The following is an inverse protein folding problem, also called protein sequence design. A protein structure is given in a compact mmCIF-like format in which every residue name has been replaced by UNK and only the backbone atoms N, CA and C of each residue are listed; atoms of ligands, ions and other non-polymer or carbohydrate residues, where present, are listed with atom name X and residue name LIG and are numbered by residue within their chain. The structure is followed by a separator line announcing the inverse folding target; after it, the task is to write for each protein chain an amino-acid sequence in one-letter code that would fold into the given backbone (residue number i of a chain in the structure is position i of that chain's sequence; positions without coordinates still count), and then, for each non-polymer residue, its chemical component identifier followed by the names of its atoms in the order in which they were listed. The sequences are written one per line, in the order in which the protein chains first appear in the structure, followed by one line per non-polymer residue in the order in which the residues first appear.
data_IF_234299562456
#
_entry.id   IF_234299562456
#
_cell.length_a   1.000
_cell.length_b   1.000
_cell.length_c   1.000
_cell.angle_alpha   90.00
_cell.angle_beta   90.00
_cell.angle_gamma   90.00
#
_symmetry.space_group_name_H-M   'P 1'
#
loop_
_entity.id
_entity.type
_entity.pdbx_description
1 polymer ?
#
# COMPACT_ATOMS: atom_id res chain seq x y z
N UNK A 1 -9.46 -37.66 -1.18
CA UNK A 1 -8.03 -37.01 -1.54
C UNK A 1 -8.13 -36.08 -2.65
N UNK A 2 -8.14 -34.79 -2.58
CA UNK A 2 -7.51 -34.00 -3.94
C UNK A 2 -6.00 -34.10 -4.20
N UNK A 3 -6.04 -34.82 -5.75
CA UNK A 3 -4.71 -34.77 -6.06
C UNK A 3 -4.14 -33.34 -5.92
N UNK A 4 -3.84 -32.94 -5.06
CA UNK A 4 -2.48 -31.76 -4.96
C UNK A 4 -1.56 -31.74 -5.81
N UNK A 5 -1.74 -31.14 -7.32
CA UNK A 5 -0.86 -30.96 -8.42
C UNK A 5 0.25 -30.08 -7.45
N UNK A 6 1.47 -30.82 -7.66
CA UNK A 6 2.82 -29.91 -7.36
C UNK A 6 3.00 -28.78 -8.58
N UNK A 7 3.41 -27.52 -8.24
CA UNK A 7 3.54 -26.58 -9.36
C UNK A 7 5.51 -26.64 -8.95
N UNK A 8 5.94 -26.41 -10.20
CA UNK A 8 7.39 -26.60 -10.65
C UNK A 8 7.38 -25.19 -11.28
N UNK A 9 7.63 -23.79 -10.09
CA UNK A 9 8.54 -22.90 -10.81
C UNK A 9 9.77 -22.48 -11.26
N UNK A 10 9.97 -22.54 -12.73
CA UNK A 10 11.12 -22.56 -13.23
C UNK A 10 11.90 -20.85 -14.04
N UNK A 11 12.91 -20.51 -13.91
CA UNK A 11 13.04 -19.81 -14.61
C UNK A 11 13.62 -18.62 -14.02
N UNK A 12 13.92 -17.30 -13.42
CA UNK A 12 14.50 -16.76 -12.68
C UNK A 12 13.27 -16.22 -11.46
N UNK A 13 13.93 -17.04 -10.26
CA UNK A 13 12.65 -16.71 -9.05
C UNK A 13 13.57 -15.12 -8.05
N UNK A 14 12.69 -13.95 -7.98
CA UNK A 14 13.87 -13.01 -7.39
C UNK A 14 13.28 -12.56 -6.08
N UNK A 15 13.33 -13.61 -5.30
CA UNK A 15 12.98 -14.00 -3.54
C UNK A 15 13.68 -13.05 -2.69
N UNK A 16 14.07 -12.29 -2.75
CA UNK A 16 15.18 -10.66 -1.81
C UNK A 16 15.52 -9.85 -2.93
N UNK A 17 16.44 -8.65 -2.84
CA UNK A 17 17.13 -7.48 -3.07
C UNK A 17 18.02 -7.63 -4.15
N UNK A 18 18.51 -8.73 -4.52
CA UNK A 18 19.19 -9.66 -5.37
C UNK A 18 21.10 -8.34 -5.18
N UNK A 19 21.32 -8.38 -4.05
CA UNK A 19 22.70 -7.56 -3.48
C UNK A 19 23.99 -7.90 -4.37
N UNK A 20 24.22 -8.99 -5.51
CA UNK A 20 25.24 -9.44 -5.93
C UNK A 20 26.02 -10.40 -5.38
N UNK A 21 25.91 -9.96 -4.26
CA UNK A 21 26.84 -10.74 -2.82
C UNK A 21 26.50 -12.12 -2.28
N UNK A 22 24.82 -11.90 -2.17
CA UNK A 22 24.08 -13.46 -1.99
C UNK A 22 23.35 -14.45 -3.00
N UNK A 23 24.55 -15.01 -2.90
CA UNK A 23 23.77 -16.52 -3.68
C UNK A 23 22.25 -17.17 -3.69
N UNK A 24 21.67 -16.42 -2.57
CA UNK A 24 20.16 -16.62 -2.05
C UNK A 24 19.53 -15.52 -2.71
N UNK A 25 19.45 -14.86 -3.27
CA UNK A 25 18.14 -13.51 -3.90
C UNK A 25 17.79 -13.92 -4.87
N UNK A 26 18.49 -14.93 -6.08
CA UNK A 26 17.79 -15.07 -6.99
C UNK A 26 17.79 -16.57 -7.19
N UNK A 27 17.16 -17.40 -7.49
CA UNK A 27 16.89 -19.08 -7.46
C UNK A 27 16.62 -19.04 -9.21
N UNK A 28 16.79 -20.33 -9.34
CA UNK A 28 16.49 -21.27 -10.70
C UNK A 28 15.11 -21.83 -10.77
N UNK A 29 14.57 -21.90 -9.70
CA UNK A 29 13.44 -22.41 -9.35
C UNK A 29 12.92 -22.59 -8.24
N UNK A 30 11.94 -23.04 -7.89
CA UNK A 30 11.08 -23.19 -6.59
C UNK A 30 9.58 -23.75 -6.96
N UNK A 31 9.47 -25.00 -5.98
CA UNK A 31 8.55 -25.90 -6.15
C UNK A 31 7.13 -25.19 -4.95
N UNK A 32 6.31 -25.88 -5.16
CA UNK A 32 5.03 -25.90 -4.73
C UNK A 32 4.42 -26.96 -4.34
N UNK A 33 4.28 -27.67 -3.03
CA UNK A 33 3.40 -28.67 -2.34
C UNK A 33 2.43 -28.05 -1.70
N UNK A 34 1.36 -28.62 -1.54
CA UNK A 34 0.16 -28.50 -0.70
C UNK A 34 -0.29 -26.91 -0.35
N UNK A 35 0.14 -25.90 -1.69
CA UNK A 35 0.34 -24.95 -1.27
C UNK A 35 1.39 -24.01 -0.83
N UNK A 36 2.64 -24.51 -0.51
CA UNK A 36 3.60 -23.86 0.46
C UNK A 36 4.83 -24.02 -0.48
N UNK A 37 6.05 -23.64 -0.19
CA UNK A 37 7.33 -23.24 -1.14
C UNK A 37 8.12 -23.79 -0.40
N UNK A 38 8.70 -24.80 -1.37
CA UNK A 38 9.75 -25.39 -0.83
C UNK A 38 11.32 -25.17 -2.11
N UNK A 39 12.30 -25.21 -1.75
CA UNK A 39 13.28 -25.07 -2.82
C UNK A 39 13.77 -26.17 -3.19
N UNK A 40 13.55 -27.40 -2.14
CA UNK A 40 14.18 -28.92 -2.07
C UNK A 40 12.75 -29.49 -3.43
N UNK A 41 13.24 -30.47 -4.12
CA UNK A 41 12.61 -30.98 -5.57
C UNK A 41 11.78 -32.30 -4.77
N UNK A 42 10.38 -32.12 -4.82
CA UNK A 42 9.53 -33.02 -3.69
C UNK A 42 9.81 -34.77 -4.80
N UNK A 43 10.11 -35.09 -3.87
CA UNK A 43 10.20 -37.02 -4.07
C UNK A 43 9.06 -37.07 -4.37
N UNK A 44 8.71 -38.42 -5.93
CA UNK A 44 7.73 -39.09 -6.04
C UNK A 44 7.10 -38.54 -6.51
N UNK A 45 6.79 -36.93 -7.06
CA UNK A 45 6.04 -36.13 -7.37
C UNK A 45 5.58 -36.60 -8.60
N UNK A 46 4.46 -37.05 -9.27
CA UNK A 46 4.10 -38.09 -10.20
C UNK A 46 3.26 -36.70 -11.28
N UNK A 47 2.63 -35.54 -10.36
CA UNK A 47 1.86 -34.92 -11.64
C UNK A 47 1.93 -32.83 -11.03
N UNK A 48 2.90 -32.89 -12.29
CA UNK A 48 3.69 -31.19 -12.28
C UNK A 48 3.82 -30.42 -13.12
N UNK A 49 2.79 -29.72 -12.76
CA UNK A 49 2.46 -28.48 -13.66
C UNK A 49 3.81 -27.13 -13.35
N UNK A 50 4.34 -27.53 -14.92
CA UNK A 50 5.12 -26.59 -15.15
C UNK A 50 4.90 -24.76 -15.29
N UNK A 51 5.76 -23.88 -14.43
CA UNK A 51 4.75 -22.50 -15.41
C UNK A 51 6.51 -21.87 -15.02
N UNK A 52 6.80 -21.50 -16.27
CA UNK A 52 8.22 -20.68 -16.88
C UNK A 52 7.98 -19.45 -16.51
N UNK A 53 8.91 -18.51 -16.11
CA UNK A 53 9.19 -17.16 -16.24
C UNK A 53 10.11 -16.23 -14.98
N UNK A 54 9.70 -14.89 -14.66
CA UNK A 54 10.30 -14.16 -14.28
C UNK A 54 9.32 -13.94 -12.70
N UNK A 55 9.40 -14.88 -11.70
CA UNK A 55 9.08 -15.08 -10.50
C UNK A 55 9.20 -14.11 -9.07
N UNK A 56 8.27 -13.50 -8.78
CA UNK A 56 8.37 -12.69 -7.81
C UNK A 56 7.48 -12.96 -6.80
N UNK A 57 7.57 -12.14 -5.39
CA UNK A 57 6.46 -12.67 -4.44
C UNK A 57 5.06 -11.53 -4.88
N UNK A 58 4.12 -12.10 -4.28
CA UNK A 58 2.97 -11.29 -4.85
C UNK A 58 3.45 -10.10 -4.55
N UNK A 59 2.59 -8.98 -5.31
CA UNK A 59 2.65 -7.63 -5.24
C UNK A 59 2.26 -7.35 -4.15
N UNK A 60 2.50 -5.71 -3.58
CA UNK A 60 1.69 -5.36 -1.87
C UNK A 60 1.52 -3.83 -2.15
N UNK A 61 0.04 -3.67 -2.50
CA UNK A 61 -0.80 -2.28 -2.46
C UNK A 61 -0.45 -1.79 -0.93
N UNK A 62 0.67 -1.11 -0.53
CA UNK A 62 0.21 -0.76 1.10
C UNK A 62 -0.97 0.43 0.87
N UNK A 63 -1.44 0.85 0.05
CA UNK A 63 -2.44 1.52 0.07
C UNK A 63 -3.43 1.57 -0.43
N UNK A 64 -4.54 1.30 -0.56
CA UNK A 64 -5.65 0.88 -1.35
C UNK A 64 -7.12 0.71 -0.35
N UNK A 65 -8.09 0.83 -0.95
CA UNK A 65 -9.72 0.60 -0.55
C UNK A 65 -10.71 -0.34 -0.89
N UNK A 66 -10.20 -1.73 -0.54
CA UNK A 66 -11.56 -2.28 -0.67
C UNK A 66 -13.26 -1.99 -0.31
N UNK A 67 -13.53 -2.29 -0.88
CA UNK A 67 -15.53 -2.02 -0.67
C UNK A 67 -15.72 -0.11 -0.44
N UNK A 68 -14.94 0.65 -1.01
CA UNK A 68 -15.17 1.71 -0.96
C UNK A 68 -15.09 2.39 -2.51
N UNK A 69 -16.14 3.25 -3.20
CA UNK A 69 -16.25 3.79 -4.15
C UNK A 69 -15.99 5.76 -4.03
N UNK A 70 -16.22 6.46 -4.72
CA UNK A 70 -16.71 7.71 -5.28
C UNK A 70 -17.94 8.13 -4.18
N UNK A 71 -18.36 7.43 -3.87
CA UNK A 71 -19.60 7.11 -3.10
C UNK A 71 -20.02 7.11 -1.50
N UNK A 72 -18.69 6.26 -1.24
CA UNK A 72 -18.75 5.43 0.04
C UNK A 72 -19.29 4.35 -0.50
N UNK A 73 -19.21 3.51 1.14
CA UNK A 73 -19.14 2.10 0.83
C UNK A 73 -20.05 1.38 -0.25
N UNK A 74 -19.46 0.23 -0.60
CA UNK A 74 -20.05 -0.61 -2.19
C UNK A 74 -20.25 -1.96 -1.13
N UNK A 75 -21.69 -2.43 -1.79
CA UNK A 75 -21.56 -4.32 -1.52
C UNK A 75 -20.68 -5.39 -1.98
N UNK A 76 -21.02 -6.35 -0.92
CA UNK A 76 -19.94 -7.51 -1.32
C UNK A 76 -19.46 -7.95 -2.66
N UNK A 77 -20.59 -7.82 -3.90
CA UNK A 77 -20.00 -8.07 -5.09
C UNK A 77 -19.33 -6.56 -5.82
N UNK A 78 -19.28 -5.31 -5.49
CA UNK A 78 -18.31 -4.82 -5.83
C UNK A 78 -17.19 -4.83 -5.13
N UNK A 79 -17.01 -5.23 -3.79
CA UNK A 79 -16.19 -5.45 -3.03
C UNK A 79 -15.15 -6.61 -3.50
N UNK A 80 -15.79 -7.79 -4.02
CA UNK A 80 -15.25 -8.99 -4.84
C UNK A 80 -14.37 -8.94 -6.19
N UNK A 81 -15.19 -7.63 -7.07
CA UNK A 81 -14.70 -7.34 -8.33
C UNK A 81 -13.22 -6.37 -7.74
N UNK A 82 -13.21 -5.92 -6.81
CA UNK A 82 -11.76 -4.44 -6.45
C UNK A 82 -11.20 -5.78 -5.98
N UNK A 83 -11.02 -6.60 -5.00
CA UNK A 83 -10.47 -7.37 -5.01
C UNK A 83 -10.21 -8.38 -6.02
N UNK A 84 -10.51 -8.80 -6.63
CA UNK A 84 -9.75 -9.95 -7.68
C UNK A 84 -9.30 -8.74 -9.05
N UNK A 85 -9.79 -7.52 -9.57
CA UNK A 85 -8.65 -6.31 -10.15
C UNK A 85 -7.20 -6.54 -9.66
N UNK A 86 -7.75 -6.65 -8.13
CA UNK A 86 -5.48 -6.29 -7.75
C UNK A 86 -5.12 -7.25 -7.75
N UNK A 87 -5.69 -8.57 -7.30
CA UNK A 87 -5.08 -9.71 -7.31
C UNK A 87 -4.78 -10.03 -8.87
N UNK A 88 -5.75 -9.91 -9.93
CA UNK A 88 -5.33 -10.54 -11.42
C UNK A 88 -4.20 -9.33 -11.87
N UNK A 89 -3.65 -8.05 -11.22
CA UNK A 89 -2.69 -7.07 -11.72
C UNK A 89 -1.60 -7.45 -10.40
N UNK A 90 -1.78 -8.96 -9.83
CA UNK A 90 -0.69 -9.10 -8.98
C UNK A 90 -0.27 -8.67 -7.53
N UNK A 91 -0.99 -8.01 -7.42
CA UNK A 91 -0.99 -7.78 -6.21
C UNK A 91 -2.14 -8.68 -5.24
N UNK A 92 -1.09 -9.48 -4.22
CA UNK A 92 -2.06 -10.55 -3.50
C UNK A 92 -1.69 -9.82 -2.02
N UNK A 93 -1.37 -8.96 -1.52
CA UNK A 93 -1.37 -8.46 0.20
C UNK A 93 -1.72 -6.71 -0.53
N UNK A 94 -2.80 -7.07 0.23
CA UNK A 94 -3.11 -5.72 0.22
C UNK A 94 -3.19 -4.81 1.53
N UNK A 95 -3.07 -3.63 2.19
CA UNK A 95 -2.96 -2.81 3.33
C UNK A 95 -4.18 -2.00 2.93
N UNK A 96 -5.47 -2.10 3.38
CA UNK A 96 -6.37 -1.32 2.78
C UNK A 96 -6.43 -0.33 4.01
N UNK A 97 -6.18 0.76 3.30
CA UNK A 97 -5.74 2.32 4.26
C UNK A 97 -7.20 2.74 4.99
N UNK A 98 -8.74 1.93 4.75
CA UNK A 98 -9.61 2.74 5.62
C UNK A 98 -10.98 2.15 4.68
N UNK A 99 -11.81 1.36 5.07
CA UNK A 99 -12.55 0.88 4.57
C UNK A 99 -14.25 1.77 5.19
N UNK A 100 -15.40 1.73 4.64
CA UNK A 100 -16.66 2.11 5.41
C UNK A 100 -17.28 0.81 5.53
N UNK A 101 -17.04 0.27 4.28
CA UNK A 101 -17.32 -1.33 4.24
C UNK A 101 -16.44 -2.55 5.42
N UNK A 102 -17.47 -3.22 5.95
CA UNK A 102 -16.69 -4.57 6.43
C UNK A 102 -16.53 -5.73 5.37
N UNK A 103 -15.08 -5.91 5.23
CA UNK A 103 -14.65 -6.91 4.23
C UNK A 103 -14.19 -8.36 4.70
N UNK A 104 -14.28 -8.39 5.89
CA UNK A 104 -14.06 -9.56 6.46
C UNK A 104 -14.27 -11.13 6.05
N UNK A 105 -15.49 -11.32 5.20
CA UNK A 105 -15.87 -12.28 4.67
C UNK A 105 -14.43 -12.28 3.34
N UNK A 106 -13.57 -11.64 3.24
CA UNK A 106 -12.56 -11.93 1.99
C UNK A 106 -11.92 -12.68 2.39
N UNK A 107 -11.65 -12.80 4.07
CA UNK A 107 -10.37 -13.80 4.16
C UNK A 107 -10.54 -15.28 5.08
N UNK A 108 -12.20 -16.09 4.36
CA UNK A 108 -12.67 -17.14 4.13
C UNK A 108 -12.34 -17.50 2.71
N UNK A 109 -12.37 -16.48 1.45
CA UNK A 109 -11.61 -16.82 0.34
C UNK A 109 -10.47 -17.24 -0.05
N UNK A 110 -10.42 -18.44 -0.35
CA UNK A 110 -9.11 -18.66 -1.02
C UNK A 110 -8.18 -18.21 -2.25
N UNK A 111 -8.90 -17.54 -3.35
CA UNK A 111 -9.19 -17.15 -4.44
C UNK A 111 -8.81 -15.53 -4.16
N UNK A 112 -8.96 -14.72 -3.34
CA UNK A 112 -8.81 -13.56 -3.04
C UNK A 112 -7.46 -13.43 -2.65
N UNK A 113 -7.08 -11.76 -2.61
CA UNK A 113 -5.42 -11.44 -1.65
C UNK A 113 -5.94 -11.46 -0.61
N UNK A 114 -4.97 -11.47 0.01
CA UNK A 114 -4.81 -11.05 1.86
C UNK A 114 -5.37 -9.79 2.11
N UNK A 115 -5.80 -9.18 2.87
CA UNK A 115 -6.25 -7.44 3.35
C UNK A 115 -5.75 -7.45 4.65
N UNK A 116 -4.74 -6.47 5.05
CA UNK A 116 -4.61 -5.83 6.32
C UNK A 116 -5.21 -4.42 6.63
N UNK A 117 -6.06 -4.41 7.44
CA UNK A 117 -7.50 -3.64 7.32
C UNK A 117 -6.80 -2.56 8.22
N UNK A 118 -6.84 -0.97 8.17
CA UNK A 118 -6.63 -0.25 9.26
C UNK A 118 -8.02 0.23 9.76
N UNK A 119 -9.26 -0.37 9.27
CA UNK A 119 -10.79 -0.21 9.81
C UNK A 119 -11.45 1.12 9.14
N UNK A 120 -12.01 1.92 10.05
CA UNK A 120 -12.58 3.08 9.16
C UNK A 120 -11.84 4.20 9.16
N UNK A 121 -11.50 5.15 7.89
CA UNK A 121 -11.28 6.54 8.44
C UNK A 121 -11.53 7.49 9.35
N UNK A 122 -10.49 8.06 9.90
CA UNK A 122 -11.41 8.88 11.42
C UNK A 122 -10.95 10.48 10.74
N UNK A 123 -11.97 11.23 10.62
CA UNK A 123 -11.59 12.82 10.02
C UNK A 123 -12.83 13.22 11.07
N UNK A 124 -11.88 14.71 10.98
CA UNK A 124 -12.62 15.91 11.35
C UNK A 124 -14.21 15.88 10.55
N UNK A 125 -15.50 16.51 11.58
CA UNK A 125 -16.13 17.04 11.41
C UNK A 125 -16.07 18.06 9.95
N UNK A 126 -16.22 17.89 8.64
CA UNK A 126 -16.59 18.32 7.58
C UNK A 126 -15.16 18.76 6.90
N UNK A 127 -14.19 17.97 7.27
CA UNK A 127 -12.80 17.44 7.05
C UNK A 127 -12.45 16.39 6.19
N UNK A 128 -13.10 16.06 5.37
CA UNK A 128 -12.86 14.98 4.43
C UNK A 128 -13.82 14.83 3.58
N UNK A 129 -13.33 13.50 2.55
CA UNK A 129 -14.94 13.32 1.54
C UNK A 129 -16.21 12.75 2.37
N UNK A 130 -17.09 12.98 1.85
CA UNK A 130 -18.63 12.47 2.49
C UNK A 130 -18.40 10.70 2.07
N UNK A 131 -19.05 10.68 3.39
CA UNK A 131 -19.24 8.71 3.55
C UNK A 131 -18.28 7.95 3.57
N UNK A 132 -17.23 8.65 3.66
CA UNK A 132 -15.90 7.84 3.89
C UNK A 132 -15.60 7.59 5.64
N UNK A 133 -15.40 8.69 6.13
CA UNK A 133 -14.71 8.45 7.82
C UNK A 133 -15.54 8.67 8.66
N UNK A 134 -15.64 7.99 10.04
CA UNK A 134 -16.16 8.75 10.97
C UNK A 134 -15.85 10.18 11.34
N UNK A 135 -17.21 11.29 10.73
CA UNK A 135 -16.91 12.60 10.91
C UNK A 135 -16.70 13.14 12.86
N UNK A 136 -15.93 13.23 13.44
CA UNK A 136 -15.84 13.81 14.42
C UNK A 136 -15.16 14.76 15.28
N UNK A 137 -15.12 15.22 16.41
CA UNK A 137 -14.48 16.64 16.86
C UNK A 137 -13.34 16.10 17.81
N UNK A 138 -12.35 16.72 18.07
CA UNK A 138 -11.02 16.25 18.95
C UNK A 138 -11.32 16.06 19.98
N UNK A 139 -12.12 16.23 20.37
CA UNK A 139 -12.52 15.34 22.23
C UNK A 139 -12.60 13.98 22.13
N UNK A 140 -13.25 13.58 20.80
CA UNK A 140 -13.73 12.47 20.39
C UNK A 140 -12.48 10.89 19.65
N UNK A 141 -11.07 11.76 19.32
CA UNK A 141 -10.35 11.02 18.91
C UNK A 141 -10.17 9.88 19.66
N UNK A 142 -9.56 9.98 20.72
CA UNK A 142 -8.79 8.65 21.25
C UNK A 142 -9.71 7.85 21.61
N UNK A 143 -11.05 7.76 21.64
CA UNK A 143 -11.92 6.87 21.71
C UNK A 143 -12.15 5.92 20.54
N UNK A 144 -12.29 7.00 19.48
CA UNK A 144 -12.17 6.48 18.07
C UNK A 144 -11.22 5.60 17.68
N UNK A 145 -9.99 6.36 17.46
CA UNK A 145 -9.09 5.52 17.48
C UNK A 145 -8.90 4.15 18.30
N UNK A 146 -9.11 3.98 19.57
CA UNK A 146 -8.87 3.10 20.56
C UNK A 146 -10.46 1.64 19.34
N UNK A 147 -11.43 2.58 19.31
CA UNK A 147 -12.21 1.70 18.40
C UNK A 147 -11.98 1.01 16.90
N UNK A 148 -11.21 2.14 16.45
CA UNK A 148 -10.92 1.09 14.88
C UNK A 148 -9.45 0.53 15.28
N UNK A 149 -8.49 0.37 16.09
CA UNK A 149 -7.80 -0.60 16.68
C UNK A 149 -8.07 -1.27 17.06
N UNK A 150 -9.19 -1.78 17.54
CA UNK A 150 -9.71 -3.20 18.16
C UNK A 150 -10.35 -3.93 16.69
N UNK A 151 -10.81 -2.89 15.80
CA UNK A 151 -11.78 -3.54 14.82
C UNK A 151 -10.74 -3.51 13.45
N UNK A 152 -9.44 -2.91 13.12
CA UNK A 152 -8.69 -3.25 12.44
C UNK A 152 -7.69 -4.38 12.63
N UNK A 153 -6.62 -4.66 11.56
CA UNK A 153 -5.97 -5.51 11.68
C UNK A 153 -4.19 -4.88 12.16
N UNK A 154 -4.38 -4.40 13.23
CA UNK A 154 -3.40 -3.85 13.53
C UNK A 154 -2.64 -2.16 13.00
N UNK A 155 -3.67 -1.48 12.32
CA UNK A 155 -3.76 -0.05 12.19
C UNK A 155 -5.02 0.60 12.35
N UNK A 156 -4.49 1.60 12.25
CA UNK A 156 -5.65 2.57 12.38
C UNK A 156 -5.52 4.05 10.84
N UNK A 157 -6.29 4.34 10.55
CA UNK A 157 -6.60 5.44 9.70
C UNK A 157 -6.66 6.61 10.04
N UNK A 158 -5.88 7.68 10.13
CA UNK A 158 -6.23 8.81 10.32
C UNK A 158 -6.24 10.15 8.88
N UNK A 159 -7.48 11.01 8.94
CA UNK A 159 -6.96 12.03 7.96
C UNK A 159 -6.35 13.38 8.95
N UNK A 160 -4.95 13.46 8.22
CA UNK A 160 -4.17 14.15 9.09
C UNK A 160 -4.64 15.81 8.43
N UNK A 161 -4.75 15.94 7.14
CA UNK A 161 -5.23 17.66 6.57
C UNK A 161 -6.43 17.07 5.36
N UNK A 162 -6.71 18.19 5.47
CA UNK A 162 -8.06 18.63 4.33
C UNK A 162 -8.65 20.08 4.44
N UNK A 163 -8.98 20.24 2.84
CA UNK A 163 -9.26 21.59 2.76
C UNK A 163 -9.98 22.45 4.00
N UNK A 164 -9.48 23.40 4.66
CA UNK A 164 -10.14 24.24 5.70
C UNK A 164 -10.88 25.48 4.99
N UNK A 165 -12.11 25.36 5.40
CA UNK A 165 -12.97 26.52 4.78
C UNK A 165 -12.48 27.62 4.91
N UNK A 166 -12.54 28.07 6.22
CA UNK A 166 -11.96 29.76 6.38
C UNK A 166 -10.50 30.20 5.57
N UNK A 167 -10.00 29.17 5.54
CA UNK A 167 -8.70 29.32 4.96
C UNK A 167 -8.41 29.26 3.40
N UNK A 168 -9.40 28.47 2.63
CA UNK A 168 -10.15 28.16 1.06
C UNK A 168 -8.65 27.42 0.95
N UNK A 169 -7.80 26.73 1.78
CA UNK A 169 -6.59 25.76 1.36
C UNK A 169 -6.38 24.39 2.58
N UNK A 170 -5.58 23.65 2.10
CA UNK A 170 -5.08 22.49 3.43
C UNK A 170 -5.00 23.01 4.31
N UNK A 171 -5.42 22.79 5.69
CA UNK A 171 -4.69 22.57 6.80
C UNK A 171 -5.15 21.39 7.75
N UNK A 172 -4.32 21.48 8.62
CA UNK A 172 -4.50 20.36 9.75
C UNK A 172 -5.67 20.05 10.39
N UNK A 173 -5.70 18.69 10.54
CA UNK A 173 -7.63 18.67 10.79
C UNK A 173 -7.39 18.15 12.46
N UNK A 174 -6.45 18.06 13.12
CA UNK A 174 -5.86 17.58 14.31
C UNK A 174 -5.41 18.98 15.28
N UNK A 175 -5.78 19.02 16.82
CA UNK A 175 -4.65 19.93 17.51
C UNK A 175 -3.93 18.78 18.09
N UNK A 176 -2.69 18.99 18.54
CA UNK A 176 -1.60 18.59 18.15
C UNK A 176 -1.73 17.59 20.01
N UNK A 177 -1.78 17.90 20.81
CA UNK A 177 -2.30 16.95 21.79
C UNK A 177 -3.13 16.05 21.86
N UNK A 178 -4.48 16.14 21.16
CA UNK A 178 -5.21 15.13 20.68
C UNK A 178 -4.50 14.19 20.41
N UNK A 179 -3.54 14.50 18.70
CA UNK A 179 -2.87 13.61 18.11
C UNK A 179 -1.95 12.60 19.05
N UNK A 180 -1.32 13.41 19.79
CA UNK A 180 -0.31 12.78 20.37
C UNK A 180 -1.08 11.65 21.93
N UNK A 181 -2.30 11.88 21.94
CA UNK A 181 -3.19 11.21 23.30
C UNK A 181 -3.97 10.16 22.48
N UNK A 182 -3.83 10.20 20.98
CA UNK A 182 -4.71 9.23 19.98
C UNK A 182 -3.94 8.13 19.65
N UNK A 183 -2.42 8.44 19.30
CA UNK A 183 -1.39 7.70 18.34
C UNK A 183 -0.82 7.07 20.05
N UNK A 184 -0.45 7.28 21.16
CA UNK A 184 -0.71 6.91 22.08
C UNK A 184 -1.34 5.72 22.34
N UNK A 185 -2.27 5.55 22.62
CA UNK A 185 -3.52 4.89 22.92
C UNK A 185 -3.60 3.89 21.94
N UNK A 186 -3.29 3.88 19.99
CA UNK A 186 -3.32 3.32 19.23
C UNK A 186 -2.43 2.28 19.81
N UNK A 187 -1.07 2.76 19.94
CA UNK A 187 0.46 2.15 20.16
C UNK A 187 0.22 0.74 21.44
N UNK A 188 -0.61 2.05 22.47
CA UNK A 188 -0.89 0.72 23.52
C UNK A 188 -1.90 -0.31 23.52
N UNK A 189 -2.61 0.15 22.44
CA UNK A 189 -3.45 -1.61 21.95
C UNK A 189 -2.40 -1.92 20.87
N UNK A 190 -1.32 -2.20 20.61
CA UNK A 190 -0.80 -3.01 19.28
C UNK A 190 -1.11 -2.66 18.16
N UNK A 191 -1.72 -1.24 17.79
CA UNK A 191 -2.00 -0.67 16.15
C UNK A 191 -0.98 0.15 15.99
N UNK A 192 -0.47 0.07 14.63
CA UNK A 192 0.40 1.83 14.18
C UNK A 192 -0.92 2.41 13.37
N UNK A 193 -0.29 3.87 13.42
CA UNK A 193 -1.22 4.71 12.37
C UNK A 193 -0.59 5.44 11.24
N UNK A 194 -1.53 5.45 10.60
CA UNK A 194 -0.89 5.87 9.14
C UNK A 194 -2.46 6.88 9.30
N UNK A 195 -1.91 8.32 8.49
CA UNK A 195 -2.48 9.50 8.29
C UNK A 195 -2.45 9.51 6.63
N UNK A 196 -3.67 10.34 6.01
CA UNK A 196 -3.41 11.17 4.80
C UNK A 196 -2.92 12.56 4.99
N UNK A 197 -2.08 13.04 4.58
CA UNK A 197 -1.58 13.96 4.37
C UNK A 197 -1.07 14.37 2.76
N UNK A 198 -1.53 16.09 2.73
CA UNK A 198 -1.08 16.41 1.82
C UNK A 198 0.19 17.76 1.79
N UNK A 199 -0.60 18.39 3.10
CA UNK A 199 -0.42 19.71 3.55
C UNK A 199 1.25 19.21 4.15
N UNK A 200 2.21 20.82 3.80
CA UNK A 200 3.40 20.86 4.61
C UNK A 200 3.55 20.76 6.19
N UNK A 201 2.47 21.71 6.67
CA UNK A 201 2.51 22.15 7.77
C UNK A 201 1.68 20.76 9.31
N UNK A 202 1.22 19.93 8.31
CA UNK A 202 0.82 18.31 9.01
C UNK A 202 1.68 17.96 9.55
N UNK A 203 3.07 18.04 8.53
CA UNK A 203 3.44 16.84 8.97
C UNK A 203 4.44 16.73 9.97
N UNK A 204 4.95 17.69 10.25
CA UNK A 204 5.78 17.69 11.63
C UNK A 204 5.29 17.34 12.97
N UNK A 205 4.39 17.92 13.19
CA UNK A 205 3.23 17.10 14.72
C UNK A 205 3.33 16.29 14.44
N UNK A 206 2.20 15.56 12.99
CA UNK A 206 2.16 13.98 13.43
C UNK A 206 3.20 12.73 13.53
N UNK A 207 4.47 13.27 12.73
CA UNK A 207 5.78 12.73 13.01
C UNK A 207 6.53 12.75 14.68
N UNK A 208 6.38 14.09 15.22
CA UNK A 208 6.40 13.94 16.61
C UNK A 208 5.69 13.62 17.37
N UNK A 209 4.30 12.98 17.12
CA UNK A 209 3.51 12.30 18.14
C UNK A 209 3.68 11.09 17.90
N UNK A 210 5.14 10.60 17.05
CA UNK A 210 4.82 9.05 16.74
C UNK A 210 4.26 8.31 15.84
N UNK A 211 3.68 9.09 14.93
CA UNK A 211 2.99 8.21 13.61
C UNK A 211 3.83 7.24 12.76
N UNK A 212 3.79 6.02 12.64
CA UNK A 212 4.15 5.24 12.04
C UNK A 212 4.26 5.25 10.46
N UNK A 213 3.50 5.97 9.37
CA UNK A 213 3.48 6.21 8.25
C UNK A 213 2.81 7.19 7.51
N UNK A 214 3.09 8.02 6.63
CA UNK A 214 2.09 9.17 6.30
C UNK A 214 1.86 8.63 4.90
N UNK A 215 0.61 8.90 4.24
CA UNK A 215 -0.23 8.78 2.96
C UNK A 215 0.39 9.83 2.27
N UNK A 216 0.81 9.29 0.72
CA UNK A 216 0.90 10.74 -0.17
C UNK A 216 2.09 11.55 0.12
N UNK A 217 2.43 12.08 1.48
CA UNK A 217 3.38 12.90 1.79
C UNK A 217 4.09 13.76 0.84
N UNK A 218 3.05 14.60 0.09
CA UNK A 218 3.20 15.22 -1.15
C UNK A 218 3.74 16.59 -0.37
N UNK A 219 3.72 16.96 1.06
CA UNK A 219 4.18 17.88 1.63
C UNK A 219 5.41 17.77 2.37
N UNK A 220 6.52 16.51 2.02
CA UNK A 220 7.31 16.60 2.43
C UNK A 220 8.80 17.79 2.22
N UNK A 221 9.32 18.87 2.88
CA UNK A 221 10.44 19.67 2.31
C UNK A 221 11.62 19.39 3.47
N UNK A 222 12.70 20.40 2.91
CA UNK A 222 13.98 19.97 3.56
C UNK A 222 13.94 20.30 4.90
N UNK A 223 13.05 20.43 5.76
CA UNK A 223 13.09 20.83 7.36
C UNK A 223 12.29 19.16 7.61
N UNK A 224 11.39 19.49 7.12
CA UNK A 224 10.89 17.95 7.74
C UNK A 224 11.21 16.54 6.98
N UNK A 225 12.26 16.63 6.07
CA UNK A 225 12.97 15.20 5.75
C UNK A 225 13.73 14.42 6.91
N UNK A 226 14.48 15.49 7.47
CA UNK A 226 15.64 14.87 8.54
C UNK A 226 14.66 14.10 9.58
N UNK A 227 13.60 14.75 9.76
CA UNK A 227 12.62 14.72 11.06
C UNK A 227 11.86 13.01 10.74
N UNK A 228 11.73 12.52 9.30
CA UNK A 228 11.10 11.32 9.04
C UNK A 228 12.12 10.10 9.17
N UNK A 229 13.25 10.57 8.79
CA UNK A 229 14.27 9.86 8.96
C UNK A 229 15.24 9.38 10.03
N UNK A 230 14.97 10.24 10.71
CA UNK A 230 15.21 9.60 12.14
C UNK A 230 14.71 9.05 13.07
N UNK A 231 13.10 9.47 12.93
CA UNK A 231 12.33 8.53 13.12
C UNK A 231 11.70 7.50 12.53
N UNK A 232 12.18 7.41 11.72
CA UNK A 232 11.90 5.82 10.81
C UNK A 232 10.75 5.57 10.23
N UNK A 233 10.16 6.56 10.17
CA UNK A 233 8.47 7.04 9.75
C UNK A 233 7.92 7.02 8.09
N UNK A 234 7.60 5.52 7.85
CA UNK A 234 7.17 5.57 6.23
C UNK A 234 6.43 6.26 5.84
N UNK A 235 6.80 6.32 4.66
CA UNK A 235 5.93 7.06 3.11
C UNK A 235 5.08 6.00 2.32
N UNK A 236 4.09 6.18 1.94
CA UNK A 236 3.54 5.68 0.94
C UNK A 236 3.06 6.57 0.18
N UNK A 237 3.68 6.84 -0.78
CA UNK A 237 3.68 8.06 -1.84
C UNK A 237 2.26 8.22 -2.99
N UNK A 238 2.04 7.23 -3.49
CA UNK A 238 0.78 6.98 -4.10
C UNK A 238 0.85 8.07 -5.57
N UNK A 239 1.90 8.17 -6.00
CA UNK A 239 2.44 8.83 -7.17
C UNK A 239 1.02 8.73 -8.53
N UNK A 240 0.52 8.04 -8.80
CA UNK A 240 -0.64 7.45 -9.36
C UNK A 240 -2.04 8.00 -9.25
N UNK A 241 -1.99 8.34 -8.01
CA UNK A 241 -2.67 9.61 -7.20
C UNK A 241 -2.78 10.83 -7.69
N UNK A 242 -1.34 11.22 -6.95
CA UNK A 242 -1.03 12.65 -7.59
C UNK A 242 -0.85 12.79 -8.72
N UNK A 243 -1.06 11.90 -9.62
CA UNK A 243 -0.95 12.28 -10.98
C UNK A 243 -2.67 12.86 -11.17
N UNK A 244 -3.63 12.56 -10.63
CA UNK A 244 -4.63 13.24 -10.69
C UNK A 244 -5.04 14.68 -10.12
N UNK A 245 -3.88 15.34 -9.75
CA UNK A 245 -4.10 16.55 -8.98
C UNK A 245 -4.20 17.72 -9.73
N UNK A 246 -3.74 17.80 -11.20
CA UNK A 246 -4.46 18.67 -11.89
C UNK A 246 -5.72 18.30 -12.55
N UNK A 247 -6.39 17.87 -12.62
CA UNK A 247 -7.94 17.42 -12.51
C UNK A 247 -8.35 17.76 -11.19
N UNK A 248 -8.08 16.97 -9.91
CA UNK A 248 -8.95 17.95 -9.13
C UNK A 248 -8.76 19.25 -8.79
N UNK A 249 -7.75 19.87 -9.01
CA UNK A 249 -7.32 21.51 -8.85
C UNK A 249 -8.24 22.46 -9.42
N UNK A 250 -8.68 22.05 -10.90
CA UNK A 250 -9.48 22.47 -12.22
C UNK A 250 -10.86 22.05 -11.44
N UNK A 251 -11.11 21.30 -10.72
CA UNK A 251 -12.70 21.13 -10.42
C UNK A 251 -13.11 21.97 -9.38
N UNK A 252 -12.18 22.58 -8.47
CA UNK A 252 -11.92 22.98 -7.09
C UNK A 252 -12.11 24.01 -7.04
N UNK A 253 -11.52 24.80 -8.54
CA UNK A 253 -10.50 26.37 -8.21
C UNK A 253 -11.38 27.58 -8.13
N UNK A 254 -13.00 27.53 -8.75
CA UNK A 254 -13.68 28.18 -8.72
C UNK A 254 -14.21 28.27 -6.85
N UNK A 255 -14.35 27.04 -6.46
CA UNK A 255 -14.77 27.60 -5.20
C UNK A 255 -13.49 27.66 -3.78
N UNK A 256 -12.18 27.37 -4.36
CA UNK A 256 -11.08 27.29 -3.92
C UNK A 256 -9.57 27.26 -4.29
N UNK A 257 -9.68 28.77 -4.86
CA UNK A 257 -8.38 29.07 -5.62
C UNK A 257 -6.76 28.70 -5.51
N UNK A 258 -6.96 28.88 -4.09
CA UNK A 258 -5.67 28.73 -3.15
C UNK A 258 -5.46 27.15 -2.73
N UNK A 259 -6.01 26.27 -2.42
CA UNK A 259 -5.87 25.04 -2.61
C UNK A 259 -5.63 24.64 -3.57
N UNK A 260 -6.38 25.08 -4.90
CA UNK A 260 -5.99 24.51 -6.20
C UNK A 260 -4.88 24.98 -6.88
N UNK A 261 -4.31 25.81 -6.57
CA UNK A 261 -2.54 26.55 -6.93
C UNK A 261 -2.11 25.44 -5.75
N UNK A 262 -2.34 25.42 -4.21
CA UNK A 262 -1.24 24.36 -3.83
C UNK A 262 -1.13 22.86 -4.11
N UNK A 263 -2.17 22.23 -4.61
CA UNK A 263 -2.39 21.09 -5.19
C UNK A 263 -1.34 20.91 -6.37
N UNK A 264 -1.16 21.85 -7.15
CA UNK A 264 -0.93 21.78 -8.56
C UNK A 264 0.53 22.14 -8.31
N UNK A 265 1.39 22.76 -7.06
CA UNK A 265 2.51 23.26 -7.12
C UNK A 265 2.87 21.79 -5.88
N UNK A 266 2.47 21.34 -5.04
CA UNK A 266 2.09 19.64 -5.09
C UNK A 266 2.57 18.54 -5.74
N UNK A 267 1.49 18.68 -7.05
CA UNK A 267 2.53 17.75 -8.26
C UNK A 267 3.18 17.73 -9.13
N UNK A 268 3.46 19.49 -9.21
CA UNK A 268 4.96 19.86 -10.17
C UNK A 268 6.16 19.47 -9.09
N UNK A 269 6.14 19.25 -7.82
CA UNK A 269 7.04 18.72 -7.50
C UNK A 269 7.26 17.02 -6.65
N UNK A 270 6.29 16.65 -6.77
CA UNK A 270 6.16 15.24 -6.40
C UNK A 270 7.51 14.11 -6.67
N UNK A 271 7.55 13.93 -7.74
CA UNK A 271 9.12 13.01 -8.02
C UNK A 271 10.49 13.87 -7.21
N UNK A 272 10.40 14.72 -7.28
CA UNK A 272 11.71 15.22 -6.28
C UNK A 272 11.62 15.06 -4.48
N UNK A 273 10.27 15.06 -4.55
CA UNK A 273 9.94 15.34 -2.81
C UNK A 273 10.18 13.52 -2.90
N UNK A 274 9.60 13.12 -3.76
CA UNK A 274 9.71 11.32 -3.51
C UNK A 274 11.47 10.97 -3.45
N UNK A 275 11.61 11.61 -4.34
CA UNK A 275 13.44 11.47 -4.86
C UNK A 275 14.46 12.11 -3.50
N UNK A 276 13.73 13.08 -2.74
CA UNK A 276 14.64 13.75 -1.60
C UNK A 276 14.33 12.82 -0.51
N UNK A 277 13.38 12.31 -0.71
CA UNK A 277 12.58 11.23 0.77
C UNK A 277 13.57 9.96 1.05
N UNK A 278 13.81 9.32 -0.60
CA UNK A 278 14.45 8.11 -0.74
C UNK A 278 16.11 8.29 -0.66
N UNK A 279 16.74 9.38 -0.94
CA UNK A 279 18.13 9.84 -0.35
C UNK A 279 18.35 9.93 0.81
N UNK A 280 17.20 10.74 1.65
CA UNK A 280 17.48 10.60 3.52
C UNK A 280 17.38 9.56 3.67
N UNK A 281 16.92 7.90 3.25
CA UNK A 281 16.47 6.50 3.93
C UNK A 281 15.83 6.92 4.53
N UNK A 282 14.19 7.46 4.42
CA UNK A 282 13.07 7.51 4.73
C UNK A 282 12.35 6.12 3.77
N UNK A 283 12.03 5.10 5.07
CA UNK A 283 10.94 4.22 4.28
C UNK A 283 10.46 4.50 3.32
N UNK A 284 10.22 3.68 2.01
CA UNK A 284 8.83 3.87 1.01
C UNK A 284 8.61 2.65 0.87
N UNK A 285 6.79 2.67 0.46
CA UNK A 285 6.45 1.88 -0.04
C UNK A 285 5.34 1.82 -1.30
N UNK A 286 4.87 0.69 -1.65
CA UNK A 286 4.30 1.33 -3.47
C UNK A 286 2.96 0.85 -2.46
N UNK A 287 1.97 2.05 -3.28
CA UNK A 287 0.44 1.99 -2.88
C UNK A 287 -0.09 3.04 -3.50
N UNK A 288 -1.06 2.50 -4.11
CA UNK A 288 -2.91 3.29 -5.28
C UNK A 288 -3.24 4.14 -4.98
N UNK A 289 -3.67 4.41 -3.47
CA UNK A 289 -4.66 4.84 -3.64
C UNK A 289 -5.93 4.08 -4.11
N UNK A 290 -6.04 3.33 -4.88
CA UNK A 290 -7.14 2.60 -5.52
C UNK A 290 -8.54 2.03 -4.41
N UNK A 291 -9.49 2.84 -5.28
CA UNK A 291 -11.16 2.65 -4.47
C UNK A 291 -11.34 4.13 -4.77
N UNK A 292 -12.63 4.37 -4.04
CA UNK A 292 -13.01 5.95 -4.18
C UNK A 292 -12.97 6.18 -5.53
N UNK A 293 -11.61 7.30 -5.65
CA UNK A 293 -11.76 8.00 -7.07
C UNK A 293 -10.98 7.42 -7.96
N UNK A 294 -10.12 6.30 -7.90
CA UNK A 294 -9.13 5.68 -8.94
C UNK A 294 -9.58 4.11 -8.90
N UNK A 295 -9.54 3.86 -10.34
CA UNK A 295 -9.40 2.22 -10.14
C UNK A 295 -8.70 1.30 -9.51
N UNK A 296 -8.73 -0.34 -8.92
CA UNK A 296 -7.66 -1.39 -8.82
C UNK A 296 -7.42 -1.64 -9.81
N UNK A 297 -5.75 -2.48 -9.81
CA UNK A 297 -5.43 -3.33 -9.91
C UNK A 297 -3.85 -2.20 -11.10
N UNK A 298 -3.47 -0.89 -10.24
CA UNK A 298 -2.80 -0.15 -10.53
C UNK A 298 -1.11 -0.49 -10.05
N UNK A 299 -0.96 -1.39 -9.06
CA UNK A 299 0.30 -1.53 -8.00
C UNK A 299 1.12 -1.63 -9.11
N UNK A 300 1.76 -2.29 -10.37
CA UNK A 300 2.27 -2.03 -11.07
C UNK A 300 2.89 -0.48 -12.20
N UNK A 301 1.81 0.25 -12.04
CA UNK A 301 1.64 1.71 -12.73
C UNK A 301 2.77 2.08 -11.56
N UNK A 302 2.46 2.02 -10.06
CA UNK A 302 2.78 2.85 -9.13
C UNK A 302 4.32 2.25 -8.84
N UNK A 303 5.17 1.18 -9.19
CA UNK A 303 5.88 0.95 -9.30
C UNK A 303 7.17 1.67 -10.58
N UNK A 304 6.20 2.08 -11.73
CA UNK A 304 6.76 2.65 -12.54
C UNK A 304 7.22 3.75 -12.20
N UNK A 305 6.16 4.69 -11.93
CA UNK A 305 5.95 5.94 -10.90
C UNK A 305 7.03 6.37 -10.27
N UNK A 306 7.32 5.27 -8.88
CA UNK A 306 8.83 5.15 -8.36
C UNK A 306 10.11 5.21 -8.96
N UNK A 307 10.39 4.48 -9.69
CA UNK A 307 11.72 4.72 -10.85
C UNK A 307 11.46 5.51 -11.47
N UNK A 308 10.37 6.14 -12.09
CA UNK A 308 10.52 7.71 -12.48
C UNK A 308 10.76 8.74 -11.95
N UNK A 309 10.18 9.03 -10.44
CA UNK A 309 10.63 9.59 -9.78
C UNK A 309 12.44 9.16 -9.21
N UNK A 310 13.42 8.48 -9.78
CA UNK A 310 14.41 8.46 -9.65
C UNK A 310 14.57 6.89 -8.90
N UNK A 311 14.18 6.38 -7.91
CA UNK A 311 14.41 5.31 -7.11
C UNK A 311 14.85 4.12 -8.06
N UNK A 312 15.66 3.60 -7.73
CA UNK A 312 16.36 2.49 -8.26
C UNK A 312 15.44 1.32 -8.22
N UNK A 313 15.61 0.77 -9.93
CA UNK A 313 14.52 -0.37 -9.72
C UNK A 313 14.36 -1.60 -8.46
N UNK A 314 15.94 -1.69 -8.11
CA UNK A 314 15.70 -2.67 -7.32
C UNK A 314 14.70 -2.44 -6.28
N UNK A 315 15.13 -1.06 -5.27
CA UNK A 315 14.43 -0.62 -4.41
C UNK A 315 13.00 0.00 -4.45
N UNK A 316 12.11 0.00 -5.45
CA UNK A 316 11.13 0.10 -6.03
C UNK A 316 10.45 -1.09 -6.10
N UNK A 317 10.79 -1.93 -6.61
CA UNK A 317 10.47 -3.43 -6.68
C UNK A 317 10.57 -4.21 -5.28
N UNK A 318 11.33 -3.66 -4.22
CA UNK A 318 11.52 -3.80 -2.70
C UNK A 318 10.00 -3.55 -2.22
N UNK A 319 10.15 -2.06 -2.62
CA UNK A 319 8.89 -1.52 -2.07
C UNK A 319 7.88 -1.89 -2.40
N UNK A 320 7.20 -3.03 -3.72
CA UNK A 320 6.53 -3.47 -4.34
C UNK A 320 6.25 -5.11 -3.54
N UNK A 321 7.41 -5.10 -3.20
CA UNK A 321 7.42 -7.18 -2.38
C UNK A 321 7.91 -6.92 -1.51
N UNK A 322 9.07 -7.89 -1.30
CA UNK A 322 9.91 -8.49 0.05
C UNK A 322 10.12 -7.38 0.86
N UNK A 323 10.48 -5.97 0.95
CA UNK A 323 10.26 -5.26 1.56
C UNK A 323 9.56 -4.33 2.39
N UNK A 324 8.22 -4.33 1.54
CA UNK A 324 6.71 -4.27 2.01
C UNK A 324 5.91 -4.98 2.72
N UNK A 325 6.39 -6.62 2.35
CA UNK A 325 6.15 -7.60 3.16
C UNK A 325 6.67 -7.59 4.67
N UNK A 326 8.12 -7.25 4.45
CA UNK A 326 9.09 -7.59 6.10
C UNK A 326 7.98 -6.60 6.45
N UNK A 327 7.79 -5.42 6.05
CA UNK A 327 7.46 -4.18 6.90
C UNK A 327 6.04 -4.30 7.32
N UNK A 328 5.34 -4.98 6.64
CA UNK A 328 3.99 -5.40 7.11
C UNK A 328 4.06 -7.19 7.99
N UNK A 329 4.84 -7.87 8.05
CA UNK A 329 5.26 -8.59 9.03
C UNK A 329 4.51 -10.01 8.09
N UNK A 330 5.07 -10.04 6.89
CA UNK A 330 4.38 -11.02 5.93
C UNK A 330 5.43 -11.72 5.50
N UNK A 331 5.50 -13.29 5.42
CA UNK A 331 6.80 -13.34 4.45
C UNK A 331 6.40 -13.55 2.85
N UNK A 332 8.14 -13.69 2.68
CA UNK A 332 8.40 -13.29 1.41
C UNK A 332 8.35 -14.48 0.34
N UNK A 333 9.33 -15.01 -0.59
CA UNK A 333 9.08 -16.42 -0.84
C UNK A 333 10.56 -17.15 -0.34
N UNK A 334 10.06 -17.57 1.10
CA UNK A 334 10.83 -18.35 1.76
C UNK A 334 10.09 -19.86 2.07
N UNK A 335 11.06 -20.54 2.10
CA UNK A 335 10.42 -22.52 2.80
C UNK A 335 9.65 -22.28 3.58
N UNK A 336 8.71 -23.06 3.28
CA UNK A 336 7.24 -23.35 4.06
C UNK A 336 5.89 -22.23 4.35
N UNK A 337 6.74 -21.11 3.34
CA UNK A 337 5.44 -20.09 3.49
C UNK A 337 4.23 -20.54 2.32
N UNK A 338 3.08 -19.65 2.61
CA UNK A 338 2.22 -19.56 1.43
C UNK A 338 2.84 -19.01 0.38
N UNK A 339 2.18 -19.83 -0.97
CA UNK A 339 3.10 -20.25 -2.36
C UNK A 339 1.64 -18.28 -2.82
N UNK A 340 2.55 -17.53 -2.67
CA UNK A 340 1.81 -16.19 -2.74
C UNK A 340 2.74 -15.46 -4.17
N UNK A 341 2.53 -15.90 -5.69
CA UNK A 341 3.92 -15.26 -6.64
C UNK A 341 3.06 -14.84 -7.23
N UNK A 342 3.83 -13.95 -8.55
CA UNK A 342 3.66 -13.48 -9.88
C UNK A 342 4.50 -13.99 -10.84
N UNK A 343 3.98 -14.37 -11.90
CA UNK A 343 5.04 -14.82 -12.92
C UNK A 343 5.11 -13.74 -14.46
N UNK A 344 5.91 -13.09 -14.45
CA UNK A 344 6.16 -12.67 -15.82
C UNK A 344 7.10 -13.26 -17.01
N UNK A 345 6.62 -12.72 -18.24
CA UNK A 345 7.88 -12.77 -19.53
C UNK A 345 8.66 -12.77 -19.52
N UNK A 346 9.31 -11.20 -18.94
CA UNK A 346 10.33 -10.82 -18.91
C UNK A 346 11.07 -10.43 -17.80
N UNK A 347 12.08 -9.68 -17.42
CA UNK A 347 12.86 -9.54 -16.45
C UNK A 347 12.48 -8.10 -16.20
N UNK A 348 11.43 -7.93 -14.71
CA UNK A 348 11.20 -6.81 -14.19
C UNK A 348 12.20 -5.08 -13.82
N UNK A 349 13.35 -6.11 -13.58
CA UNK A 349 15.03 -5.39 -12.88
C UNK A 349 15.17 -4.33 -14.52
N UNK A 350 15.02 -5.31 -15.64
CA UNK A 350 15.72 -4.35 -16.93
C UNK A 350 14.00 -3.54 -17.25
N UNK A 351 12.66 -3.68 -17.02
CA UNK A 351 11.84 -2.96 -17.62
C UNK A 351 10.69 -2.99 -16.53
N UNK A 352 10.40 -2.36 -15.15
CA UNK A 352 9.20 -2.63 -14.15
C UNK A 352 8.10 -2.48 -14.95
N UNK A 353 7.88 -1.99 -15.99
CA UNK A 353 6.07 -1.75 -16.37
C UNK A 353 5.71 -3.13 -17.27
N UNK A 354 6.55 -4.52 -17.01
CA UNK A 354 6.21 -5.89 -17.44
C UNK A 354 5.53 -5.84 -15.94
N UNK A 355 5.35 -5.85 -14.93
CA UNK A 355 4.48 -5.35 -14.20
C UNK A 355 2.85 -5.34 -14.01
N UNK A 356 3.11 -4.95 -15.07
CA UNK A 356 1.40 -4.24 -15.34
C UNK A 356 0.55 -5.00 -15.86
N UNK A 357 1.51 -6.87 -16.60
CA UNK A 357 0.78 -7.77 -17.28
C UNK A 357 1.23 -8.86 -16.91
N UNK A 358 0.65 -9.46 -15.69
CA UNK A 358 1.52 -10.69 -14.99
C UNK A 358 1.04 -11.82 -16.24
N UNK A 359 1.54 -13.04 -16.38
CA UNK A 359 1.71 -14.11 -17.01
C UNK A 359 1.09 -14.87 -16.24
N UNK A 360 1.33 -14.88 -15.08
CA UNK A 360 0.66 -16.32 -13.97
C UNK A 360 0.82 -15.63 -12.67
N UNK A 361 -0.66 -15.60 -12.33
CA UNK A 361 -1.31 -15.55 -10.93
C UNK A 361 -0.88 -16.96 -9.89
N UNK A 362 -0.03 -16.73 -8.92
CA UNK A 362 -0.57 -18.09 -8.07
C UNK A 362 -0.61 -17.53 -6.70
N UNK A 363 -1.86 -17.79 -6.52
CA UNK A 363 -2.24 -17.79 -4.85
C UNK A 363 -2.34 -18.99 -3.76
N UNK A 364 -1.60 -18.74 -2.95
CA UNK A 364 -1.91 -19.79 -1.77
C UNK A 364 -1.91 -21.32 -2.32
N UNK A 365 -0.90 -21.23 -3.36
CA UNK A 365 -0.29 -22.77 -4.52
C UNK A 365 -1.00 -23.07 -5.66
N UNK A 366 -1.88 -21.85 -5.95
CA UNK A 366 -3.17 -22.45 -6.74
C UNK A 366 -2.86 -20.83 -7.99
N UNK A 367 -2.68 -21.52 -9.23
CA UNK A 367 -2.51 -20.90 -10.51
C UNK A 367 -4.29 -20.51 -10.53
N UNK A 368 -4.77 -19.01 -10.29
CA UNK A 368 -6.19 -18.16 -10.04
C UNK A 368 -6.00 -17.17 -11.51
N UNK A 369 -4.66 -16.78 -12.08
CA UNK A 369 -5.06 -15.60 -13.29
C UNK A 369 -4.04 -16.22 -14.74
#
# INVERSE_FOLDING_TARGET
MRDSAVLHIKGRVLVGPDTGDAAGDVRDELWVVDGRITFERPSGARDIRLVEGWALPGLVDAHCHVGLDAHGAVDDSTSEKQALTDRDAGALLLRDAGSPTDTRWIDDREDLPRIIRAGRHIARTKRYIRNYAHEIEPEDLVAYVAAEARRGDGWVKLVGDWIDRETGDLGSCWPRGAVEEAIAEAHRLGARVTAHCFAEESLAPLVEAGIDCIEHATGLTEETIPLFAERGVAIVPTLVNIATFPRLALGGEARFPRWADHMRRLHARRYETVRAAYDAGIPIYTGTDAGGGLAHGLVGQEVAELVKAGIPVRDALSAATWGAREWLGRPGLTEGASADLVVYDADPRADVRVLTTPRRVVLRGRVVG
#
